data_IF_265876855712
#
_entry.id   IF_265876855712
#
_cell.length_a   1.000
_cell.length_b   1.000
_cell.length_c   1.000
_cell.angle_alpha   90.00
_cell.angle_beta   90.00
_cell.angle_gamma   90.00
#
_symmetry.space_group_name_H-M   'P 1'
#
loop_
_entity.id
_entity.type
_entity.pdbx_description
1 polymer ?
#
# COMPACT_ATOMS: atom_id res chain seq x y z
N UNK A 1 7.53 -3.78 -45.24
CA UNK A 1 8.25 -4.95 -44.37
C UNK A 1 9.51 -4.89 -44.10
N UNK A 2 10.46 -4.33 -43.58
CA UNK A 2 11.77 -4.49 -43.65
C UNK A 2 12.33 -5.89 -42.55
N UNK A 3 12.59 -6.96 -43.25
CA UNK A 3 13.47 -8.05 -42.04
C UNK A 3 13.74 -7.82 -41.15
N UNK A 4 13.30 -7.90 -40.10
CA UNK A 4 14.26 -7.88 -38.87
C UNK A 4 15.14 -9.08 -38.44
N UNK A 5 16.59 -8.11 -38.58
CA UNK A 5 17.93 -9.45 -37.70
C UNK A 5 17.47 -10.27 -37.13
N UNK A 6 17.98 -11.71 -37.03
CA UNK A 6 17.63 -12.18 -36.20
C UNK A 6 19.17 -12.11 -35.09
N UNK A 7 18.66 -11.25 -34.30
CA UNK A 7 19.77 -11.10 -33.10
C UNK A 7 19.67 -12.43 -32.16
N UNK A 8 20.55 -13.49 -32.21
CA UNK A 8 21.33 -14.24 -30.98
C UNK A 8 21.61 -13.81 -29.95
N UNK A 9 21.36 -13.50 -28.69
CA UNK A 9 21.92 -13.12 -27.70
C UNK A 9 22.56 -14.39 -27.21
N UNK A 10 24.00 -13.93 -27.20
CA UNK A 10 24.88 -15.08 -26.75
C UNK A 10 25.30 -14.55 -25.39
N UNK A 11 24.95 -15.33 -24.68
CA UNK A 11 25.40 -15.58 -23.32
C UNK A 11 27.10 -16.89 -23.35
N UNK A 12 28.32 -16.18 -22.66
CA UNK A 12 28.98 -17.25 -22.24
C UNK A 12 28.70 -17.60 -21.20
N UNK A 13 28.65 -19.11 -21.50
CA UNK A 13 29.28 -19.66 -19.93
C UNK A 13 30.90 -20.36 -19.67
N UNK A 14 30.91 -20.58 -18.59
CA UNK A 14 32.44 -20.73 -18.52
C UNK A 14 33.56 -21.63 -18.95
N UNK A 15 32.40 -22.82 -20.12
CA UNK A 15 32.70 -23.84 -20.49
C UNK A 15 33.41 -23.33 -21.96
N UNK A 16 32.91 -22.37 -22.51
CA UNK A 16 33.05 -22.16 -24.07
C UNK A 16 32.26 -22.57 -25.25
N UNK A 17 30.73 -23.67 -24.45
CA UNK A 17 30.00 -24.20 -25.41
C UNK A 17 28.93 -22.67 -25.26
N UNK A 18 28.84 -22.06 -26.65
CA UNK A 18 27.96 -20.69 -27.27
C UNK A 18 26.94 -21.76 -26.65
N UNK A 19 25.31 -21.58 -25.96
CA UNK A 19 24.57 -22.10 -25.66
C UNK A 19 23.73 -21.16 -26.51
N UNK A 20 23.34 -21.60 -27.73
CA UNK A 20 22.30 -20.87 -28.46
C UNK A 20 20.83 -21.11 -28.18
N UNK A 21 20.47 -20.20 -26.54
CA UNK A 21 19.34 -20.02 -26.25
C UNK A 21 17.98 -19.67 -27.66
N UNK A 22 17.09 -20.93 -28.00
CA UNK A 22 16.48 -20.52 -29.15
C UNK A 22 15.67 -19.61 -28.38
N UNK A 23 14.68 -19.10 -29.22
CA UNK A 23 13.84 -17.79 -29.43
C UNK A 23 12.36 -18.21 -28.66
N UNK A 24 11.95 -19.62 -28.36
CA UNK A 24 11.42 -19.90 -27.92
C UNK A 24 11.32 -20.02 -26.25
N UNK A 25 12.69 -19.75 -26.17
CA UNK A 25 13.36 -19.88 -24.74
C UNK A 25 12.23 -18.64 -23.79
N UNK A 26 11.84 -19.14 -22.47
CA UNK A 26 11.56 -18.34 -21.80
C UNK A 26 11.84 -16.93 -21.45
N UNK A 27 13.23 -16.51 -21.23
CA UNK A 27 13.74 -15.47 -21.10
C UNK A 27 13.65 -14.82 -22.13
N UNK A 28 14.21 -15.48 -23.19
CA UNK A 28 14.22 -14.41 -24.81
C UNK A 28 12.66 -13.82 -25.32
N UNK A 29 11.59 -14.97 -24.45
CA UNK A 29 9.94 -14.58 -25.15
C UNK A 29 9.80 -13.15 -24.03
N UNK A 30 10.51 -13.28 -23.12
CA UNK A 30 10.40 -11.97 -22.05
C UNK A 30 10.90 -10.84 -22.47
N UNK A 31 11.98 -11.11 -22.86
CA UNK A 31 12.68 -9.72 -23.82
C UNK A 31 12.40 -9.17 -24.79
N UNK A 32 11.31 -10.02 -26.23
CA UNK A 32 11.07 -9.73 -27.11
C UNK A 32 9.72 -8.89 -26.87
N UNK A 33 9.30 -9.76 -25.57
CA UNK A 33 8.10 -9.42 -25.24
C UNK A 33 7.77 -7.46 -24.43
N UNK A 34 9.03 -7.81 -23.44
CA UNK A 34 9.35 -6.46 -23.27
C UNK A 34 9.68 -5.11 -24.40
N UNK A 35 10.72 -5.38 -25.08
CA UNK A 35 11.17 -4.51 -26.27
C UNK A 35 9.70 -4.38 -26.83
N UNK A 36 9.28 -4.80 -27.69
CA UNK A 36 7.97 -4.39 -28.09
C UNK A 36 7.09 -3.99 -27.65
N UNK A 37 6.73 -4.05 -25.96
CA UNK A 37 6.02 -3.40 -25.28
C UNK A 37 6.66 -1.98 -25.35
N UNK A 38 7.48 -1.35 -25.37
CA UNK A 38 8.27 -0.05 -25.28
C UNK A 38 7.40 1.17 -25.92
N UNK A 39 7.39 0.54 -26.88
CA UNK A 39 6.47 1.47 -27.97
C UNK A 39 5.00 2.25 -27.83
N UNK A 40 3.85 1.02 -26.83
CA UNK A 40 3.12 1.23 -26.49
C UNK A 40 2.95 1.81 -25.01
N UNK A 41 4.18 1.50 -24.21
CA UNK A 41 4.48 2.35 -22.88
C UNK A 41 4.63 3.86 -23.39
N UNK A 42 5.91 4.06 -24.32
CA UNK A 42 6.25 5.32 -24.32
C UNK A 42 5.12 6.11 -25.02
N UNK A 43 3.90 5.68 -26.08
CA UNK A 43 2.85 6.28 -26.18
C UNK A 43 2.42 6.63 -25.22
N UNK A 44 1.81 5.87 -24.67
CA UNK A 44 0.96 5.89 -23.25
C UNK A 44 1.29 7.44 -22.47
N UNK A 45 2.81 7.37 -21.88
CA UNK A 45 3.13 8.39 -21.37
C UNK A 45 3.89 9.44 -21.64
N UNK A 46 3.58 9.99 -23.29
CA UNK A 46 3.91 11.01 -24.16
C UNK A 46 2.51 11.30 -24.27
N UNK A 47 1.30 10.80 -24.44
CA UNK A 47 0.29 11.17 -24.76
C UNK A 47 -0.77 11.62 -23.02
N UNK A 48 -0.08 11.29 -22.38
CA UNK A 48 -0.44 11.10 -21.03
C UNK A 48 -2.53 10.72 -20.87
N UNK A 49 -2.83 11.27 -19.61
CA UNK A 49 -4.10 11.22 -19.36
C UNK A 49 -4.99 12.41 -18.92
N UNK A 50 -6.08 12.96 -19.65
CA UNK A 50 -6.92 13.76 -18.91
C UNK A 50 -6.73 13.88 -17.69
N UNK A 51 -6.57 14.82 -16.91
CA UNK A 51 -6.34 14.84 -15.30
C UNK A 51 -7.77 15.83 -15.14
N UNK A 52 -8.56 15.87 -14.27
CA UNK A 52 -9.59 16.61 -13.74
C UNK A 52 -9.15 17.51 -12.32
N UNK A 53 -8.16 18.45 -12.39
CA UNK A 53 -7.58 19.15 -11.06
C UNK A 53 -8.10 19.67 -10.14
N UNK A 54 -9.72 20.51 -10.56
CA UNK A 54 -10.62 21.43 -9.95
C UNK A 54 -10.63 20.46 -8.82
N UNK A 55 -11.85 19.11 -9.84
CA UNK A 55 -12.69 18.16 -8.95
C UNK A 55 -11.94 16.86 -8.28
N UNK A 56 -10.25 17.11 -8.52
CA UNK A 56 -9.61 16.16 -7.61
C UNK A 56 -9.29 17.11 -6.28
N UNK A 57 -9.09 18.60 -6.35
CA UNK A 57 -8.73 19.54 -5.34
C UNK A 57 -9.75 19.74 -4.24
N UNK A 58 -10.90 19.68 -5.34
CA UNK A 58 -12.27 19.28 -4.06
C UNK A 58 -12.17 18.05 -3.42
N UNK A 59 -12.17 17.25 -4.17
CA UNK A 59 -12.34 15.56 -3.10
C UNK A 59 -11.51 15.75 -2.09
N UNK A 60 -9.95 16.12 -2.48
CA UNK A 60 -9.25 16.35 -1.59
C UNK A 60 -9.67 16.90 -0.23
N UNK A 61 -10.12 18.31 -0.36
CA UNK A 61 -10.76 19.04 0.64
C UNK A 61 -11.93 18.51 1.36
N UNK A 62 -12.59 17.57 0.34
CA UNK A 62 -13.80 16.71 1.20
C UNK A 62 -12.81 15.71 2.08
N UNK A 63 -12.07 14.86 1.83
CA UNK A 63 -11.57 14.04 2.30
C UNK A 63 -10.57 14.15 3.89
N UNK A 64 -9.99 15.74 3.77
CA UNK A 64 -9.42 16.25 4.46
C UNK A 64 -10.11 16.66 5.67
N UNK A 65 -11.42 17.19 5.44
CA UNK A 65 -12.37 17.64 6.48
C UNK A 65 -12.64 16.83 7.05
N UNK A 66 -13.38 15.30 6.39
CA UNK A 66 -13.79 13.87 6.83
C UNK A 66 -12.65 12.98 7.69
N UNK A 67 -11.31 13.80 7.09
CA UNK A 67 -10.10 12.73 7.96
C UNK A 67 -10.32 13.35 9.92
N UNK A 68 -10.67 15.13 9.20
CA UNK A 68 -10.35 15.85 10.63
C UNK A 68 -11.41 15.30 11.58
N UNK A 69 -12.84 15.24 10.90
CA UNK A 69 -13.69 14.76 12.22
C UNK A 69 -13.35 13.13 12.46
N UNK A 70 -13.26 12.51 11.96
CA UNK A 70 -13.27 11.23 12.33
C UNK A 70 -11.43 11.09 12.85
N UNK A 71 -10.45 11.98 13.21
CA UNK A 71 -9.04 11.90 14.08
C UNK A 71 -10.16 12.72 15.56
N UNK A 72 -11.05 13.61 15.40
CA UNK A 72 -11.58 13.95 16.35
C UNK A 72 -12.45 12.85 17.13
N UNK A 73 -13.27 12.47 16.58
CA UNK A 73 -14.12 11.33 17.17
C UNK A 73 -13.34 10.57 17.77
N UNK A 74 -12.20 9.70 16.88
CA UNK A 74 -11.77 9.07 17.27
C UNK A 74 -10.90 9.12 18.71
N UNK A 75 -10.25 10.53 18.84
CA UNK A 75 -9.54 11.08 20.42
C UNK A 75 -10.70 11.30 21.24
N UNK A 76 -12.28 11.50 21.24
CA UNK A 76 -13.12 11.58 21.78
C UNK A 76 -13.63 9.69 22.62
N UNK A 77 -13.59 8.70 21.57
CA UNK A 77 -14.08 7.60 22.67
C UNK A 77 -12.44 7.23 22.89
N UNK A 78 -11.36 7.05 22.43
CA UNK A 78 -9.75 6.49 22.96
C UNK A 78 -9.15 7.56 24.20
N UNK A 79 -9.59 8.53 23.80
CA UNK A 79 -9.28 9.58 25.02
C UNK A 79 -7.39 9.91 24.40
N UNK A 80 -7.14 9.58 23.06
CA UNK A 80 -5.85 9.35 22.85
C UNK A 80 -5.63 11.03 21.72
N UNK A 81 -5.15 11.72 22.17
CA UNK A 81 -4.60 13.26 21.70
C UNK A 81 -3.32 12.36 20.81
N UNK A 82 -3.52 12.99 19.13
CA UNK A 82 -2.07 13.00 18.41
C UNK A 82 -0.56 13.42 18.98
N UNK A 83 -0.55 14.49 19.84
CA UNK A 83 0.81 14.63 21.01
C UNK A 83 0.68 13.29 22.18
N UNK A 84 -0.21 12.36 22.19
CA UNK A 84 0.08 11.46 23.49
C UNK A 84 0.42 9.84 22.80
N UNK A 85 -0.07 10.12 21.84
CA UNK A 85 -0.16 8.47 20.86
C UNK A 85 -0.17 8.63 19.26
N UNK A 86 0.64 8.13 18.63
CA UNK A 86 0.87 8.37 17.41
C UNK A 86 -0.26 7.11 16.81
N UNK A 87 -1.46 7.23 16.11
CA UNK A 87 -2.03 6.52 16.22
C UNK A 87 -1.46 5.21 14.15
N UNK A 88 -0.43 5.48 13.58
CA UNK A 88 0.30 5.02 12.84
C UNK A 88 1.14 3.96 13.60
N UNK A 89 1.73 4.26 14.75
CA UNK A 89 2.54 3.34 15.60
C UNK A 89 1.94 2.36 15.90
N UNK A 90 2.83 1.31 15.25
CA UNK A 90 1.51 -0.31 15.84
C UNK A 90 2.36 -0.66 17.28
N UNK A 91 3.24 -0.21 17.94
CA UNK A 91 3.67 -0.52 19.02
C UNK A 91 3.30 -0.16 19.68
N UNK A 92 2.77 1.53 19.82
CA UNK A 92 1.77 2.36 20.59
C UNK A 92 0.39 2.11 20.85
N UNK A 93 -0.32 1.57 19.58
CA UNK A 93 -1.18 0.91 19.40
C UNK A 93 -1.68 -0.70 19.98
N UNK A 94 -0.39 -1.57 20.11
CA UNK A 94 -0.48 -2.73 20.45
C UNK A 94 -0.74 -2.46 22.04
N UNK A 95 -0.09 -1.87 22.64
CA UNK A 95 0.14 -1.14 24.12
C UNK A 95 -1.00 -0.71 24.68
N UNK A 96 -1.90 0.34 23.86
CA UNK A 96 -3.34 0.64 24.00
C UNK A 96 -4.33 -0.76 24.03
N UNK A 97 -3.80 -0.83 23.20
CA UNK A 97 -4.99 -2.37 23.01
C UNK A 97 -4.54 -3.39 24.12
N UNK A 98 -3.51 -3.34 24.88
CA UNK A 98 -2.88 -4.25 25.47
C UNK A 98 -3.63 -3.88 27.34
N UNK A 99 -3.74 -2.35 27.21
CA UNK A 99 -4.20 -1.46 28.42
C UNK A 99 -5.60 -1.75 28.53
N UNK A 100 -6.73 -2.43 27.39
CA UNK A 100 -8.09 -2.33 27.08
C UNK A 100 -8.70 -3.41 27.42
N UNK A 101 -8.08 -4.29 26.73
CA UNK A 101 -8.66 -5.86 26.66
C UNK A 101 -8.46 -6.23 28.35
N UNK A 102 -9.25 -7.42 28.50
CA UNK A 102 -9.19 -8.90 29.58
C UNK A 102 -8.13 -9.47 29.58
N UNK A 103 -8.19 -10.35 30.67
CA UNK A 103 -6.76 -10.72 30.67
C UNK A 103 -7.67 -12.25 29.36
N UNK A 104 -8.30 -12.38 29.43
CA UNK A 104 -9.30 -13.82 28.76
C UNK A 104 -8.61 -13.54 26.82
N UNK A 105 -9.28 -11.96 26.67
CA UNK A 105 -9.25 -11.91 25.30
C UNK A 105 -7.82 -11.50 25.10
N UNK A 106 -7.11 -11.36 25.69
CA UNK A 106 -5.53 -10.63 25.73
C UNK A 106 -4.87 -11.87 25.49
N UNK A 107 -5.50 -13.51 26.02
CA UNK A 107 -4.85 -14.60 25.81
C UNK A 107 -5.18 -15.00 24.17
N UNK A 108 -6.63 -14.76 23.66
CA UNK A 108 -7.17 -15.03 22.17
C UNK A 108 -6.30 -14.03 21.47
N UNK A 109 -5.59 -13.39 21.40
CA UNK A 109 -5.11 -12.12 20.65
C UNK A 109 -3.95 -12.81 19.97
N UNK A 110 -3.82 -12.89 18.82
CA UNK A 110 -2.85 -13.30 18.08
C UNK A 110 -1.15 -12.42 17.82
N UNK A 111 -0.51 -13.24 18.87
CA UNK A 111 1.34 -12.45 18.57
C UNK A 111 2.11 -12.47 17.45
N UNK A 112 2.44 -11.62 17.55
CA UNK A 112 3.75 -11.91 16.15
C UNK A 112 5.00 -12.48 16.73
N UNK A 113 6.32 -12.96 16.02
CA UNK A 113 7.47 -13.78 16.06
C UNK A 113 8.13 -13.26 17.10
N UNK A 114 7.87 -12.09 17.84
CA UNK A 114 8.80 -11.02 18.77
C UNK A 114 7.84 -11.13 20.19
N UNK A 115 6.44 -11.59 19.74
CA UNK A 115 5.90 -11.95 21.26
C UNK A 115 5.19 -10.91 21.55
N UNK A 116 4.94 -9.56 20.87
CA UNK A 116 4.25 -8.48 21.15
C UNK A 116 2.36 -9.08 19.80
N UNK A 117 1.63 -8.09 20.57
CA UNK A 117 0.50 -8.19 20.08
C UNK A 117 0.32 -8.02 18.20
N UNK A 118 -0.26 -8.81 17.27
CA UNK A 118 -0.24 -8.65 16.17
C UNK A 118 -1.74 -7.21 15.78
N UNK A 119 -1.33 -6.65 14.68
CA UNK A 119 -2.05 -5.16 15.11
C UNK A 119 -2.17 -4.72 13.46
N UNK A 120 -2.39 -5.93 12.38
CA UNK A 120 -2.22 -5.49 11.28
C UNK A 120 -3.41 -5.28 11.00
N UNK A 121 -4.06 -5.13 9.70
CA UNK A 121 -5.75 -4.71 9.03
C UNK A 121 -6.16 -5.84 9.98
N UNK A 122 -6.01 -7.46 9.24
CA UNK A 122 -6.89 -8.35 9.11
C UNK A 122 -6.87 -8.80 10.63
N UNK A 123 -6.03 -8.65 11.73
CA UNK A 123 -5.94 -8.98 12.68
C UNK A 123 -6.91 -8.00 13.68
N UNK A 124 -6.70 -6.90 13.36
CA UNK A 124 -7.67 -5.49 14.13
C UNK A 124 -8.98 -5.58 13.59
N UNK A 125 -9.47 -6.25 12.38
CA UNK A 125 -11.39 -6.64 11.96
C UNK A 125 -11.48 -7.57 12.76
N UNK A 126 -10.60 -8.65 12.81
CA UNK A 126 -11.56 -10.02 12.77
C UNK A 126 -11.27 -10.48 14.69
N UNK A 127 -10.43 -9.69 15.22
CA UNK A 127 -9.98 -9.86 16.88
C UNK A 127 -10.83 -8.69 17.97
N UNK A 128 -11.45 -7.73 16.56
CA UNK A 128 -11.92 -6.85 18.30
C UNK A 128 -12.90 -7.52 18.97
N UNK A 129 -12.97 -7.63 20.25
CA UNK A 129 -13.78 -7.46 21.48
C UNK A 129 -15.06 -6.15 20.65
N UNK A 130 -16.53 -6.50 21.42
CA UNK A 130 -17.27 -5.36 21.55
C UNK A 130 -16.79 -4.31 22.57
N UNK A 131 -16.11 -4.53 23.46
CA UNK A 131 -15.32 -3.04 24.11
C UNK A 131 -14.22 -2.17 23.22
N UNK A 132 -13.94 -3.01 21.74
CA UNK A 132 -12.43 -2.29 21.53
C UNK A 132 -13.18 -1.84 20.13
N UNK A 133 -14.17 -2.95 19.89
CA UNK A 133 -14.27 -2.65 18.18
C UNK A 133 -14.37 -1.06 17.73
N UNK A 134 -15.50 -0.40 18.45
CA UNK A 134 -15.96 0.86 18.08
C UNK A 134 -14.81 1.55 17.85
N UNK A 135 -13.83 1.86 18.87
CA UNK A 135 -12.45 2.23 18.72
C UNK A 135 -11.55 2.29 17.45
N UNK A 136 -11.39 0.79 16.94
CA UNK A 136 -10.49 -0.19 16.08
C UNK A 136 -10.95 0.48 15.22
N UNK A 137 -12.31 0.32 14.59
CA UNK A 137 -13.14 0.78 13.80
C UNK A 137 -12.68 2.09 12.96
N UNK A 138 -12.77 3.33 14.31
CA UNK A 138 -12.74 4.82 13.69
C UNK A 138 -10.70 4.75 13.69
N UNK A 139 -10.10 4.09 14.48
CA UNK A 139 -8.55 4.56 14.34
C UNK A 139 -8.24 3.49 12.45
N UNK A 140 -9.13 2.18 12.41
CA UNK A 140 -8.85 1.79 11.13
C UNK A 140 -9.70 3.19 9.51
N UNK A 141 -9.99 3.43 10.21
CA UNK A 141 -10.97 4.12 9.36
C UNK A 141 -9.98 5.91 8.73
N UNK A 142 -9.32 6.32 9.82
CA UNK A 142 -8.36 7.27 9.87
C UNK A 142 -6.97 6.91 9.20
N UNK A 143 -6.83 5.45 9.53
CA UNK A 143 -5.49 5.17 9.32
C UNK A 143 -5.71 4.92 7.33
N UNK A 144 -7.14 4.15 7.09
CA UNK A 144 -7.65 4.19 5.61
C UNK A 144 -7.33 6.41 5.02
N UNK A 145 -7.77 6.90 5.61
CA UNK A 145 -8.24 8.33 5.03
C UNK A 145 -6.79 8.72 4.81
N UNK A 146 -5.99 8.72 5.31
CA UNK A 146 -4.74 9.07 5.62
C UNK A 146 -3.87 8.51 4.66
N UNK A 147 -3.93 7.43 4.04
CA UNK A 147 -3.32 6.62 2.91
C UNK A 147 -4.11 7.27 1.56
N UNK A 148 -5.27 7.30 1.62
CA UNK A 148 -6.17 8.09 0.21
C UNK A 148 -5.56 9.41 -0.06
N UNK A 149 -5.53 10.40 1.52
CA UNK A 149 -4.88 11.29 0.95
C UNK A 149 -3.71 11.48 0.95
N UNK A 150 -2.39 10.82 1.16
CA UNK A 150 -0.99 10.57 1.17
C UNK A 150 -0.89 10.23 -0.44
N UNK A 151 -1.78 8.95 -1.12
CA UNK A 151 -1.50 8.61 -2.19
C UNK A 151 -1.71 9.22 -3.57
N UNK A 152 -3.00 10.18 -3.21
CA UNK A 152 -3.62 11.11 -4.03
C UNK A 152 -3.43 12.99 -4.00
N UNK A 153 -2.39 12.91 -2.76
CA UNK A 153 -2.92 14.42 -2.53
C UNK A 153 -1.70 14.79 -3.27
N UNK A 154 -0.28 14.35 -3.53
CA UNK A 154 0.74 14.79 -4.91
C UNK A 154 0.59 14.67 -6.16
N UNK A 155 -1.07 14.27 -6.57
CA UNK A 155 -1.18 14.65 -7.95
C UNK A 155 -1.74 15.92 -8.05
N UNK A 156 -1.91 16.73 -7.09
CA UNK A 156 -2.63 18.12 -6.86
C UNK A 156 -1.31 19.42 -7.23
N UNK A 157 0.04 18.63 -6.64
CA UNK A 157 1.04 19.35 -6.79
C UNK A 157 1.72 19.60 -8.22
N UNK A 158 1.72 18.45 -9.11
CA UNK A 158 1.85 18.50 -10.54
C UNK A 158 1.19 19.05 -11.83
N UNK A 159 0.00 19.43 -11.15
CA UNK A 159 -0.58 20.18 -12.34
C UNK A 159 -0.91 21.56 -12.14
#
# INVERSE_FOLDING_TARGET
>A
VHPIPQIFASMVGETGTRLTIGRNHPACLTYYLMRDAQAAICLVETCGIAFDSRNHAQLLQAWERELNDAKRHTRQLTGLSEQAMNIRSNQQLGDWIESRLNGIELQKWPRTKTGALKVDKATLQTCCTESVQKALSMILNVREMEKKISAYGPFAEHV
#
